data_IF_088160348688
#
_entry.id   IF_088160348688
#
_cell.length_a   1.000
_cell.length_b   1.000
_cell.length_c   1.000
_cell.angle_alpha   90.00
_cell.angle_beta   90.00
_cell.angle_gamma   90.00
#
_symmetry.space_group_name_H-M   'P 1'
#
loop_
_entity.id
_entity.type
_entity.pdbx_description
1 polymer ?
#
# COMPACT_ATOMS: atom_id res chain seq x y z
N UNK A 1 7.73 -23.93 -25.92
CA UNK A 1 7.20 -22.64 -26.10
C UNK A 1 5.73 -22.32 -25.55
N UNK A 2 5.51 -22.19 -24.54
CA UNK A 2 4.04 -22.12 -24.40
C UNK A 2 2.95 -21.03 -24.86
N UNK A 3 1.64 -21.23 -24.99
CA UNK A 3 0.40 -20.72 -26.14
C UNK A 3 0.47 -19.60 -25.25
N UNK A 4 0.27 -18.66 -26.06
CA UNK A 4 -0.81 -17.17 -25.54
C UNK A 4 -2.13 -17.25 -25.88
N UNK A 5 -2.54 -18.53 -25.69
CA UNK A 5 -4.00 -18.66 -26.12
C UNK A 5 -4.39 -18.96 -24.38
N UNK A 6 -4.07 -19.85 -23.65
CA UNK A 6 -4.36 -19.91 -22.44
C UNK A 6 -4.42 -18.58 -21.67
N UNK A 7 -5.76 -18.34 -21.18
CA UNK A 7 -6.41 -17.12 -20.37
C UNK A 7 -6.21 -17.58 -18.86
N UNK A 8 -5.42 -17.01 -18.22
CA UNK A 8 -4.82 -16.91 -16.31
C UNK A 8 -6.36 -16.94 -15.80
N UNK A 9 -6.49 -17.75 -15.04
CA UNK A 9 -7.71 -17.94 -14.68
C UNK A 9 -8.17 -16.81 -13.16
N UNK A 10 -8.92 -15.95 -13.03
CA UNK A 10 -9.09 -14.79 -12.00
C UNK A 10 -9.36 -15.55 -10.48
N UNK A 11 -8.56 -15.06 -9.37
CA UNK A 11 -8.74 -15.89 -8.16
C UNK A 11 -10.75 -15.00 -8.00
N UNK A 12 -11.14 -16.17 -7.21
CA UNK A 12 -12.36 -15.86 -7.04
C UNK A 12 -13.00 -14.61 -5.24
N UNK A 13 -13.82 -13.92 -5.48
CA UNK A 13 -13.90 -12.90 -4.60
C UNK A 13 -14.67 -13.43 -3.87
N UNK A 14 -13.67 -13.59 -2.43
CA UNK A 14 -14.69 -13.45 -0.88
C UNK A 14 -14.99 -12.70 -0.06
N UNK A 15 -16.52 -12.67 -0.06
CA UNK A 15 -17.22 -11.66 0.62
C UNK A 15 -16.90 -12.20 2.31
N UNK A 16 -15.79 -11.27 2.90
CA UNK A 16 -15.98 -11.27 4.43
C UNK A 16 -17.44 -10.31 5.29
N UNK A 17 -18.28 -11.18 6.01
CA UNK A 17 -19.14 -10.72 6.46
C UNK A 17 -18.89 -9.91 8.16
N UNK A 18 -18.48 -8.45 7.65
CA UNK A 18 -18.22 -8.01 9.35
C UNK A 18 -19.93 -8.05 10.17
N UNK A 19 -19.15 -8.41 11.46
CA UNK A 19 -20.58 -7.73 12.20
C UNK A 19 -20.60 -6.18 12.39
N UNK A 20 -22.40 -5.91 12.58
CA UNK A 20 -23.03 -5.33 12.16
C UNK A 20 -22.80 -4.37 14.02
N UNK A 21 -22.41 -3.62 14.48
CA UNK A 21 -22.41 -3.31 16.09
C UNK A 21 -23.96 -2.14 15.81
N UNK A 22 -25.12 -3.36 16.64
CA UNK A 22 -25.88 -2.26 17.05
C UNK A 22 -25.65 -1.60 18.37
N UNK A 23 -25.99 -0.09 18.04
CA UNK A 23 -25.81 0.77 19.01
C UNK A 23 -27.18 0.83 19.74
N UNK A 24 -27.52 0.01 20.60
CA UNK A 24 -28.73 -0.01 21.64
C UNK A 24 -28.36 1.24 22.66
N UNK A 25 -28.97 2.95 21.99
CA UNK A 25 -29.09 3.95 23.24
C UNK A 25 -29.85 3.32 24.00
N UNK A 26 -29.38 3.16 25.57
CA UNK A 26 -29.86 3.33 26.48
C UNK A 26 -29.44 4.41 27.50
N UNK A 27 -30.73 5.16 27.89
CA UNK A 27 -30.94 6.25 28.44
C UNK A 27 -30.66 5.92 29.76
N UNK A 28 -29.71 7.26 30.29
CA UNK A 28 -29.34 6.92 31.58
C UNK A 28 -28.10 6.40 32.29
N UNK A 29 -26.48 6.40 32.63
CA UNK A 29 -26.84 7.44 33.74
C UNK A 29 -25.43 7.75 33.53
N UNK A 30 -24.70 9.51 34.54
CA UNK A 30 -23.69 9.86 34.61
C UNK A 30 -22.60 9.47 34.68
N UNK A 31 -21.67 9.47 34.20
CA UNK A 31 -20.04 9.49 34.68
C UNK A 31 -18.87 8.89 34.25
N UNK A 32 -17.84 9.42 33.40
CA UNK A 32 -16.52 8.57 33.63
C UNK A 32 -16.29 7.95 32.03
N UNK A 33 -15.75 8.26 31.04
CA UNK A 33 -14.88 8.10 30.19
C UNK A 33 -14.95 8.36 28.49
N UNK A 34 -14.46 9.78 28.60
CA UNK A 34 -14.65 10.23 26.99
C UNK A 34 -13.43 10.55 26.65
N UNK A 35 -11.93 10.41 27.26
CA UNK A 35 -10.83 11.02 27.39
C UNK A 35 -10.03 10.15 26.24
N UNK A 36 -10.22 8.66 26.44
CA UNK A 36 -9.75 7.82 25.56
C UNK A 36 -10.17 7.52 23.71
N UNK A 37 -11.17 8.25 23.52
CA UNK A 37 -12.14 7.73 22.18
C UNK A 37 -11.23 8.93 21.23
N UNK A 38 -11.10 10.07 21.87
CA UNK A 38 -10.24 10.77 21.22
C UNK A 38 -9.15 10.85 20.71
N UNK A 39 -8.23 10.22 21.61
CA UNK A 39 -7.04 9.89 21.59
C UNK A 39 -6.78 8.79 20.65
N UNK A 40 -7.73 7.50 20.65
CA UNK A 40 -7.33 6.35 19.46
C UNK A 40 -8.12 7.29 18.23
N UNK A 41 -8.89 7.76 18.04
CA UNK A 41 -9.30 8.48 16.96
C UNK A 41 -7.91 9.89 16.30
N UNK A 42 -7.30 10.41 16.92
CA UNK A 42 -6.33 11.41 16.60
C UNK A 42 -5.06 10.39 16.52
N UNK A 43 -4.71 9.25 16.84
CA UNK A 43 -4.12 8.15 16.64
C UNK A 43 -3.78 7.66 14.90
N UNK A 44 -5.64 6.81 14.92
CA UNK A 44 -6.03 6.47 13.77
C UNK A 44 -5.91 7.43 12.32
N UNK A 45 -5.79 8.78 12.50
CA UNK A 45 -6.15 9.98 11.22
C UNK A 45 -4.64 10.02 11.45
N UNK A 46 -3.48 10.09 12.67
CA UNK A 46 -2.09 10.15 12.07
C UNK A 46 -1.77 8.71 11.17
N UNK A 47 -2.03 7.65 12.03
CA UNK A 47 -1.75 6.56 11.25
C UNK A 47 -2.20 6.57 9.52
N UNK A 48 -2.75 6.87 9.25
CA UNK A 48 -3.78 6.77 7.79
C UNK A 48 -2.88 8.06 7.16
N UNK A 49 -2.49 8.94 7.45
CA UNK A 49 -1.64 10.25 7.04
C UNK A 49 -0.55 9.88 6.71
N UNK A 50 0.57 9.17 7.43
CA UNK A 50 1.53 8.73 7.42
C UNK A 50 1.68 7.50 6.10
N UNK A 51 0.58 6.51 6.51
CA UNK A 51 0.48 5.84 5.44
C UNK A 51 0.21 6.07 4.05
N UNK A 52 -0.32 6.93 3.85
CA UNK A 52 -0.57 7.39 2.37
C UNK A 52 0.55 8.53 2.12
N UNK A 53 1.43 9.14 3.15
CA UNK A 53 2.48 10.08 2.81
C UNK A 53 3.47 9.26 2.21
N UNK A 54 3.81 7.19 2.72
CA UNK A 54 4.92 6.41 2.76
C UNK A 54 4.36 5.72 1.12
N UNK A 55 3.22 5.86 1.19
CA UNK A 55 2.89 5.15 -0.38
C UNK A 55 2.82 6.08 -1.52
N UNK A 56 2.96 7.14 -1.33
CA UNK A 56 3.22 8.46 -2.59
C UNK A 56 4.77 8.38 -2.44
N UNK A 57 5.36 8.27 -1.86
CA UNK A 57 6.73 8.16 -1.71
C UNK A 57 7.27 7.60 -2.74
N UNK A 58 6.98 5.98 -2.04
CA UNK A 58 7.23 4.59 -2.51
C UNK A 58 7.36 4.86 -4.05
N UNK A 59 5.40 4.88 -4.52
CA UNK A 59 4.64 4.93 -6.23
C UNK A 59 6.18 6.16 -6.61
N UNK A 60 6.08 7.47 -6.47
CA UNK A 60 7.50 8.21 -6.97
C UNK A 60 8.99 7.89 -6.89
N UNK A 61 9.30 6.97 -6.16
CA UNK A 61 10.47 6.31 -5.99
C UNK A 61 10.50 5.48 -7.09
N UNK A 62 9.84 4.80 -7.38
CA UNK A 62 9.88 3.77 -8.09
C UNK A 62 9.33 4.17 -9.47
N UNK A 63 8.66 5.05 -9.86
CA UNK A 63 8.71 6.02 -11.29
C UNK A 63 9.74 6.07 -11.33
N UNK A 64 10.81 7.26 -10.42
CA UNK A 64 12.55 7.71 -10.43
C UNK A 64 13.17 6.93 -10.76
N UNK A 65 13.33 5.36 -10.13
CA UNK A 65 14.16 4.42 -10.27
C UNK A 65 13.76 3.82 -11.88
N UNK A 66 12.72 3.70 -12.13
CA UNK A 66 12.29 3.25 -13.44
C UNK A 66 13.10 3.82 -14.56
N UNK A 67 12.90 5.21 -14.49
CA UNK A 67 12.98 5.63 -15.62
C UNK A 67 14.58 6.13 -15.43
N UNK A 68 14.78 6.20 -14.19
CA UNK A 68 16.67 6.17 -14.15
C UNK A 68 17.30 4.50 -14.71
N UNK A 69 16.82 3.73 -14.48
CA UNK A 69 17.00 2.42 -14.52
C UNK A 69 17.29 2.14 -16.41
N UNK A 70 16.25 3.14 -16.81
CA UNK A 70 15.94 3.00 -18.38
C UNK A 70 16.59 3.95 -19.23
N UNK A 71 16.68 5.36 -18.95
CA UNK A 71 17.62 5.78 -19.50
C UNK A 71 19.34 5.72 -19.58
N UNK A 72 19.58 4.62 -18.15
CA UNK A 72 20.99 3.79 -18.25
C UNK A 72 21.48 3.21 -18.50
N UNK A 73 20.08 2.50 -19.20
CA UNK A 73 20.40 1.36 -20.29
C UNK A 73 20.23 1.93 -21.75
N UNK A 74 19.46 2.85 -21.83
CA UNK A 74 19.52 3.78 -23.43
C UNK A 74 20.95 4.37 -23.53
N UNK A 75 21.41 4.99 -22.44
CA UNK A 75 22.85 5.97 -22.74
C UNK A 75 24.13 4.63 -22.75
N UNK A 76 23.85 3.48 -22.36
CA UNK A 76 24.52 2.32 -22.68
C UNK A 76 25.38 2.38 -21.56
N UNK A 77 25.19 3.23 -20.65
CA UNK A 77 26.46 3.29 -19.47
C UNK A 77 26.66 2.24 -18.47
N UNK A 78 26.14 1.25 -18.28
CA UNK A 78 25.91 -0.23 -17.70
C UNK A 78 27.39 -0.47 -18.44
N UNK A 79 28.80 -0.52 -17.65
CA UNK A 79 29.76 -1.12 -17.76
C UNK A 79 29.42 -2.79 -17.18
N UNK A 80 29.85 -3.03 -18.58
CA UNK A 80 29.66 -4.61 -19.12
C UNK A 80 30.86 -5.48 -19.26
N UNK A 81 31.07 -6.16 -17.99
CA UNK A 81 32.41 -6.66 -18.01
C UNK A 81 32.42 -7.83 -19.11
N UNK A 82 33.42 -7.13 -20.00
CA UNK A 82 34.35 -7.53 -20.59
C UNK A 82 34.86 -8.96 -20.04
N UNK A 83 34.35 -10.29 -21.12
CA UNK A 83 35.32 -11.09 -20.45
C UNK A 83 36.90 -11.39 -20.23
N UNK A 84 36.95 -10.43 -20.60
CA UNK A 84 38.69 -10.02 -20.40
C UNK A 84 38.77 -9.58 -19.30
N UNK A 85 37.65 -8.29 -18.38
CA UNK A 85 37.75 -7.91 -17.59
C UNK A 85 38.60 -6.40 -17.33
N UNK A 86 38.92 -5.94 -18.35
CA UNK A 86 39.34 -4.25 -18.27
C UNK A 86 38.73 -3.38 -19.91
#
# INVERSE_FOLDING_TARGET
>A
MGSLASRPKAPSTQVAYVPQTTTTTASTDTSTTDASADSAQTTAAEVRKTNLLSSARSRLGTVQTSFRGLLDLATGNTTRKTLLGE
#
